data_IF_191584480148
#
_entry.id   IF_191584480148
#
_cell.length_a   1.000
_cell.length_b   1.000
_cell.length_c   1.000
_cell.angle_alpha   90.00
_cell.angle_beta   90.00
_cell.angle_gamma   90.00
#
_symmetry.space_group_name_H-M   'P 1'
#
loop_
_entity.id
_entity.type
_entity.pdbx_description
1 polymer ?
#
# COMPACT_ATOMS: atom_id res chain seq x y z
N UNK A 1 -63.22 50.39 1.64
CA UNK A 1 -63.19 49.98 3.01
C UNK A 1 -63.32 48.32 2.82
N UNK A 2 -61.76 47.76 2.75
CA UNK A 2 -61.80 46.13 2.81
C UNK A 2 -62.13 45.88 4.21
N UNK A 3 -62.78 44.70 4.06
CA UNK A 3 -63.35 44.09 5.33
C UNK A 3 -62.01 43.48 5.82
N UNK A 4 -62.29 43.53 7.39
CA UNK A 4 -61.18 42.68 7.92
C UNK A 4 -60.40 41.12 8.13
N UNK A 5 -61.79 40.93 7.44
CA UNK A 5 -61.01 39.42 7.02
C UNK A 5 -60.06 39.12 5.80
N UNK A 6 -60.35 40.19 4.84
CA UNK A 6 -59.55 40.27 3.94
C UNK A 6 -57.72 40.79 3.88
N UNK A 7 -57.63 41.67 4.96
CA UNK A 7 -56.40 42.02 5.04
C UNK A 7 -55.67 40.85 6.28
N UNK A 8 -56.35 40.14 6.89
CA UNK A 8 -56.27 38.54 7.60
C UNK A 8 -55.70 37.88 6.94
N UNK A 9 -56.21 37.67 5.60
CA UNK A 9 -55.90 36.73 4.39
C UNK A 9 -54.56 36.99 4.24
N UNK A 10 -54.42 38.36 3.67
CA UNK A 10 -53.41 38.46 2.68
C UNK A 10 -51.77 38.79 3.67
N UNK A 11 -52.41 39.51 4.98
CA UNK A 11 -50.89 38.96 6.09
C UNK A 11 -50.69 37.39 6.27
N UNK A 12 -51.54 36.61 6.55
CA UNK A 12 -51.51 34.98 6.45
C UNK A 12 -50.38 34.45 5.55
N UNK A 13 -51.21 34.73 3.77
CA UNK A 13 -50.34 34.66 2.98
C UNK A 13 -49.08 34.98 2.52
N UNK A 14 -48.85 36.02 3.29
CA UNK A 14 -47.32 36.94 3.15
C UNK A 14 -46.42 35.81 4.01
N UNK A 15 -46.77 35.72 5.81
CA UNK A 15 -46.22 34.76 6.26
C UNK A 15 -46.47 33.28 5.81
N UNK A 16 -46.90 33.00 5.23
CA UNK A 16 -46.49 31.51 4.78
C UNK A 16 -45.95 31.35 3.88
N UNK A 17 -45.43 32.93 2.85
CA UNK A 17 -44.44 32.71 1.42
C UNK A 17 -43.27 32.62 2.52
N UNK A 18 -43.22 33.65 3.11
CA UNK A 18 -41.60 33.99 4.06
C UNK A 18 -41.38 32.31 4.31
N UNK A 19 -42.01 31.78 5.15
CA UNK A 19 -41.63 30.60 5.80
C UNK A 19 -41.31 29.62 5.12
N UNK A 20 -42.27 28.88 3.64
CA UNK A 20 -41.86 28.26 2.76
C UNK A 20 -40.78 28.84 2.01
N UNK A 21 -40.24 30.24 2.08
CA UNK A 21 -38.55 30.45 1.48
C UNK A 21 -37.92 30.42 2.27
N UNK A 22 -37.72 30.72 3.80
CA UNK A 22 -37.10 29.93 4.38
C UNK A 22 -36.61 28.59 4.98
N UNK A 23 -37.84 27.32 4.90
CA UNK A 23 -37.33 25.93 4.33
C UNK A 23 -36.97 25.67 2.99
N UNK A 24 -36.95 26.28 2.27
CA UNK A 24 -36.59 26.10 0.91
C UNK A 24 -34.97 26.46 0.68
N UNK A 25 -34.85 27.51 1.54
CA UNK A 25 -33.08 27.94 1.40
C UNK A 25 -32.54 27.07 2.28
N UNK A 26 -33.04 26.80 3.64
CA UNK A 26 -32.48 25.68 4.58
C UNK A 26 -32.56 24.24 4.23
N UNK A 27 -33.56 23.95 3.11
CA UNK A 27 -32.94 22.75 2.53
C UNK A 27 -32.44 22.49 0.98
N UNK A 28 -31.92 23.86 0.96
CA UNK A 28 -30.86 24.00 -0.35
C UNK A 28 -29.65 24.39 0.46
N UNK A 29 -29.33 24.65 1.24
CA UNK A 29 -28.04 24.51 2.21
C UNK A 29 -27.72 23.38 2.70
N UNK A 30 -28.78 22.42 3.60
CA UNK A 30 -27.98 21.64 3.98
C UNK A 30 -27.60 20.31 2.72
N UNK A 31 -28.85 20.29 1.74
CA UNK A 31 -28.45 19.34 0.57
C UNK A 31 -27.17 19.80 -0.40
N UNK A 32 -26.29 21.08 -0.48
CA UNK A 32 -25.56 21.74 -0.89
C UNK A 32 -24.14 21.11 0.09
N UNK A 33 -24.16 20.92 1.37
CA UNK A 33 -23.18 20.44 2.37
C UNK A 33 -23.25 19.34 2.33
N UNK A 34 -24.01 18.34 2.22
CA UNK A 34 -24.59 16.67 2.50
C UNK A 34 -23.65 16.54 0.72
N UNK A 35 -24.21 16.84 -0.39
CA UNK A 35 -23.44 16.78 -1.95
C UNK A 35 -21.90 16.94 -1.31
N UNK A 36 -20.97 18.17 -0.83
CA UNK A 36 -19.63 18.51 -0.46
C UNK A 36 -18.94 17.30 -0.41
N UNK A 37 -19.91 17.17 1.23
CA UNK A 37 -19.54 15.93 2.13
C UNK A 37 -19.26 14.58 1.06
N UNK A 38 -20.26 14.34 0.59
CA UNK A 38 -19.71 13.33 -0.65
C UNK A 38 -19.11 13.23 -1.32
N UNK A 39 -18.66 13.91 -2.08
CA UNK A 39 -17.89 14.96 -3.26
C UNK A 39 -16.29 14.72 -2.30
N UNK A 40 -16.07 14.89 -1.30
CA UNK A 40 -15.12 15.24 -0.51
C UNK A 40 -14.58 13.57 -0.51
N UNK A 41 -15.92 12.82 0.23
CA UNK A 41 -15.33 11.49 0.46
C UNK A 41 -15.10 10.52 -0.62
N UNK A 42 -15.65 10.76 -1.55
CA UNK A 42 -15.14 10.23 -2.73
C UNK A 42 -14.15 10.78 -3.52
N UNK A 43 -13.41 11.88 -3.43
CA UNK A 43 -12.15 12.43 -3.58
C UNK A 43 -10.87 11.51 -2.97
N UNK A 44 -11.10 11.62 -1.68
CA UNK A 44 -10.48 11.11 -0.43
C UNK A 44 -10.57 9.06 -1.13
N UNK A 45 -11.75 8.56 -1.24
CA UNK A 45 -11.66 7.18 -1.23
C UNK A 45 -10.98 6.82 -2.74
N UNK A 46 -10.87 7.50 -3.66
CA UNK A 46 -10.04 7.48 -5.03
C UNK A 46 -8.71 8.05 -4.73
N UNK A 47 -8.22 8.68 -3.95
CA UNK A 47 -6.85 8.63 -3.47
C UNK A 47 -6.40 7.90 -3.24
N UNK A 48 -6.57 7.09 -2.05
CA UNK A 48 -6.61 6.07 -1.19
C UNK A 48 -6.57 4.91 -1.92
N UNK A 49 -7.48 4.48 -2.62
CA UNK A 49 -7.57 3.56 -3.65
C UNK A 49 -6.29 3.30 -4.59
N UNK A 50 -5.91 4.24 -4.81
CA UNK A 50 -4.78 4.75 -5.72
C UNK A 50 -3.37 4.20 -4.88
N UNK A 51 -3.16 4.99 -4.32
CA UNK A 51 -2.18 4.84 -2.60
C UNK A 51 -1.99 3.41 -2.59
N UNK A 52 -2.41 2.74 -2.46
CA UNK A 52 -2.85 1.17 -2.16
C UNK A 52 -2.72 0.57 -3.07
N UNK A 53 -2.86 0.73 -4.13
CA UNK A 53 -2.78 0.01 -5.06
C UNK A 53 -1.38 0.14 -6.10
N UNK A 54 -0.80 1.68 -5.94
CA UNK A 54 0.23 1.59 -6.37
C UNK A 54 1.51 1.40 -5.02
N UNK A 55 1.38 1.37 -4.01
CA UNK A 55 2.41 0.32 -2.71
C UNK A 55 2.23 -0.98 -3.21
N UNK A 56 1.10 -1.56 -3.31
CA UNK A 56 0.97 -3.55 -3.77
C UNK A 56 1.70 -3.56 -5.18
N UNK A 57 1.38 -3.02 -5.51
CA UNK A 57 2.73 -2.96 -6.94
C UNK A 57 4.09 -2.94 -6.59
N UNK A 58 4.56 -2.16 -5.77
CA UNK A 58 6.04 -2.31 -5.24
C UNK A 58 6.36 -3.07 -4.27
N UNK A 59 5.65 -3.35 -3.84
CA UNK A 59 5.58 -4.80 -2.60
C UNK A 59 5.44 -6.14 -3.24
N UNK A 60 5.15 -6.10 -4.22
CA UNK A 60 4.96 -7.34 -5.13
C UNK A 60 6.74 -7.91 -5.73
N UNK A 61 7.51 -6.34 -6.22
CA UNK A 61 8.69 -6.95 -6.48
C UNK A 61 9.88 -7.27 -4.98
N UNK A 62 9.93 -6.90 -4.07
CA UNK A 62 9.93 -6.90 -2.75
C UNK A 62 9.76 -8.64 -2.01
N UNK A 63 8.37 -8.67 -2.21
CA UNK A 63 7.97 -10.51 -2.20
C UNK A 63 9.10 -11.55 -2.91
N UNK A 64 10.25 -11.04 -4.12
CA UNK A 64 10.69 -11.32 -4.89
C UNK A 64 12.01 -12.36 -4.16
N UNK A 65 12.44 -10.57 -3.74
CA UNK A 65 13.78 -10.25 -3.08
C UNK A 65 13.84 -11.11 -1.52
N UNK A 66 12.83 -10.77 -0.93
CA UNK A 66 12.84 -11.66 0.42
C UNK A 66 12.69 -13.29 0.14
N UNK A 67 12.48 -13.76 -0.77
CA UNK A 67 11.97 -14.78 -1.17
C UNK A 67 13.79 -15.52 -1.95
N UNK A 68 14.71 -14.60 -2.81
CA UNK A 68 15.87 -15.14 -2.69
C UNK A 68 16.62 -15.13 -1.23
N UNK A 69 16.58 -14.11 -0.80
CA UNK A 69 17.02 -13.94 0.28
C UNK A 69 17.23 -15.17 1.41
N UNK A 70 15.79 -15.76 1.54
CA UNK A 70 15.92 -16.62 2.39
C UNK A 70 16.07 -18.27 1.28
N UNK A 71 16.02 -18.46 0.19
CA UNK A 71 15.64 -19.60 -0.34
C UNK A 71 17.14 -19.96 -0.79
N UNK A 72 17.56 -18.57 -1.04
CA UNK A 72 19.12 -19.20 -1.17
C UNK A 72 19.95 -19.87 -0.87
N UNK A 73 20.08 -19.25 0.87
CA UNK A 73 20.90 -20.08 1.53
C UNK A 73 20.84 -21.37 1.84
N UNK A 74 19.39 -21.74 1.83
CA UNK A 74 18.89 -23.43 1.88
C UNK A 74 19.19 -23.85 0.74
N UNK A 75 19.02 -23.33 -0.38
CA UNK A 75 19.32 -24.30 -1.45
C UNK A 75 21.13 -24.21 -1.32
N UNK A 76 22.10 -23.68 -1.26
CA UNK A 76 23.60 -23.26 -1.15
C UNK A 76 23.96 -24.79 0.16
N UNK A 77 22.91 -24.53 1.24
CA UNK A 77 22.98 -25.84 2.30
C UNK A 77 22.88 -27.03 1.59
N UNK A 78 21.64 -27.31 0.79
CA UNK A 78 21.41 -28.62 -0.11
C UNK A 78 22.43 -29.23 -0.46
N UNK A 79 23.01 -27.79 -1.59
CA UNK A 79 24.16 -28.14 -2.45
C UNK A 79 25.56 -28.45 -1.62
N UNK A 80 25.63 -28.72 -0.23
CA UNK A 80 26.52 -29.35 0.66
C UNK A 80 26.90 -30.37 0.64
N UNK A 81 25.47 -30.72 1.15
CA UNK A 81 24.76 -32.03 1.94
C UNK A 81 24.76 -32.96 0.94
N UNK A 82 24.21 -33.02 -0.67
CA UNK A 82 24.39 -33.17 -2.29
C UNK A 82 25.79 -33.65 -2.36
N UNK A 83 26.85 -32.65 -2.35
CA UNK A 83 28.07 -32.74 -2.51
C UNK A 83 28.65 -33.67 -1.48
N UNK A 84 28.30 -33.97 -0.35
CA UNK A 84 29.38 -34.81 0.93
C UNK A 84 28.70 -36.00 0.96
N UNK A 85 27.24 -35.98 -0.03
CA UNK A 85 26.99 -37.49 0.35
C UNK A 85 27.63 -38.02 -1.39
N UNK A 86 27.71 -37.76 -2.20
CA UNK A 86 28.51 -37.99 -3.57
C UNK A 86 29.54 -38.34 -3.17
N UNK A 87 30.72 -37.66 -2.25
CA UNK A 87 31.84 -37.75 -1.63
C UNK A 87 32.23 -39.45 -1.10
N UNK A 88 31.33 -39.36 -0.26
CA UNK A 88 30.96 -40.94 0.63
C UNK A 88 30.68 -42.35 -0.10
N UNK A 89 29.88 -41.88 -1.58
CA UNK A 89 29.35 -43.05 -2.39
C UNK A 89 31.01 -43.30 -3.50
N UNK A 90 31.38 -42.36 -3.50
CA UNK A 90 32.41 -42.14 -4.50
C UNK A 90 33.82 -42.81 -3.44
N UNK A 91 34.03 -42.56 -2.38
CA UNK A 91 34.56 -43.86 -1.37
C UNK A 91 34.34 -45.08 -1.09
N UNK A 92 33.21 -45.43 -1.11
CA UNK A 92 32.40 -46.90 -1.21
C UNK A 92 32.52 -47.86 -2.69
N UNK A 93 32.12 -46.43 -3.56
CA UNK A 93 32.42 -47.04 -4.59
C UNK A 93 34.41 -47.51 -5.04
N UNK A 94 35.20 -47.19 -5.18
CA UNK A 94 36.43 -46.97 -4.78
C UNK A 94 37.21 -47.64 -3.96
N UNK A 95 36.62 -47.85 -2.76
CA UNK A 95 37.41 -48.64 -1.44
C UNK A 95 38.68 -47.78 -1.12
N UNK A 96 38.98 -46.71 -1.42
CA UNK A 96 39.80 -46.10 -1.36
C UNK A 96 39.69 -44.94 -0.51
N UNK A 97 40.28 -44.29 0.41
CA UNK A 97 39.89 -43.34 1.81
C UNK A 97 41.27 -42.29 1.30
N UNK A 98 41.35 -42.17 0.81
CA UNK A 98 42.31 -41.12 0.10
C UNK A 98 42.12 -39.63 -0.20
N UNK A 99 42.41 -38.68 0.52
CA UNK A 99 41.45 -37.13 0.96
C UNK A 99 41.79 -36.44 -0.64
N UNK A 100 42.61 -37.21 -1.46
CA UNK A 100 42.35 -36.90 -3.07
C UNK A 100 41.39 -37.57 -3.94
N UNK A 101 40.80 -38.45 -3.19
CA UNK A 101 39.35 -38.89 -4.14
C UNK A 101 38.21 -37.82 -3.43
N UNK A 102 38.44 -37.24 -2.23
CA UNK A 102 36.89 -36.37 -1.94
C UNK A 102 37.02 -35.00 -1.83
N UNK A 103 38.55 -34.91 -1.51
CA UNK A 103 38.67 -32.85 -1.80
C UNK A 103 37.76 -32.40 -3.02
N UNK A 104 37.96 -32.83 -3.84
CA UNK A 104 37.38 -32.30 -4.92
C UNK A 104 35.60 -31.86 -4.91
N UNK A 105 34.93 -33.24 -4.44
CA UNK A 105 33.48 -33.23 -4.29
C UNK A 105 33.21 -32.32 -3.47
N UNK A 106 33.96 -32.21 -1.85
CA UNK A 106 34.25 -31.57 -0.40
C UNK A 106 34.22 -30.22 -1.06
N UNK A 107 35.17 -29.91 -2.09
CA UNK A 107 35.04 -28.10 -2.48
C UNK A 107 34.31 -27.80 -3.22
N UNK A 108 33.53 -28.53 -4.09
CA UNK A 108 32.41 -28.42 -4.76
C UNK A 108 31.03 -28.03 -4.14
N UNK A 109 30.90 -28.86 -2.93
CA UNK A 109 30.11 -28.57 -2.28
C UNK A 109 30.36 -27.52 -1.50
N UNK A 110 31.24 -27.25 -1.25
CA UNK A 110 31.29 -25.67 -0.19
C UNK A 110 31.49 -24.54 -1.35
N UNK A 111 31.48 -24.78 -2.48
CA UNK A 111 31.50 -23.70 -3.60
C UNK A 111 29.47 -23.41 -3.31
N UNK A 112 29.12 -24.47 -3.81
CA UNK A 112 27.69 -24.18 -4.14
C UNK A 112 27.01 -23.61 -2.52
N UNK A 113 27.60 -23.72 -1.48
CA UNK A 113 27.09 -22.70 -0.13
C UNK A 113 27.67 -21.43 -0.46
N UNK A 114 28.77 -20.81 -0.80
CA UNK A 114 29.08 -19.97 -1.04
C UNK A 114 28.43 -19.03 -1.61
N UNK A 115 28.14 -19.68 -3.39
CA UNK A 115 27.44 -19.33 -4.42
C UNK A 115 25.49 -18.66 -3.11
N UNK A 116 24.95 -20.00 -2.73
CA UNK A 116 23.89 -19.30 -2.02
C UNK A 116 23.89 -18.12 -1.41
N UNK A 117 25.14 -18.04 -0.57
CA UNK A 117 25.06 -16.76 0.49
C UNK A 117 25.74 -15.59 -0.65
N UNK A 118 26.62 -15.53 -1.46
CA UNK A 118 26.67 -14.59 -2.53
C UNK A 118 24.80 -13.89 -3.46
N UNK A 119 23.93 -15.37 -3.41
CA UNK A 119 23.05 -14.29 -3.88
C UNK A 119 21.83 -13.77 -2.62
N UNK A 120 22.08 -14.68 -1.84
CA UNK A 120 20.98 -14.39 -0.65
C UNK A 120 21.71 -12.65 0.15
N UNK A 121 23.20 -12.43 0.44
CA UNK A 121 23.02 -11.65 1.15
C UNK A 121 22.83 -9.99 0.20
N UNK A 122 22.99 -10.13 -0.92
CA UNK A 122 22.67 -8.86 -1.65
C UNK A 122 21.15 -8.31 -1.27
N UNK A 123 20.29 -9.78 -1.77
CA UNK A 123 19.25 -9.38 -1.97
C UNK A 123 18.54 -8.92 -0.50
N UNK A 124 18.81 -9.63 0.99
CA UNK A 124 18.28 -9.50 2.07
C UNK A 124 19.13 -7.63 1.98
N UNK A 125 19.98 -7.51 1.92
CA UNK A 125 20.09 -5.56 1.72
C UNK A 125 19.69 -5.05 1.00
N UNK A 126 19.51 -5.34 0.15
CA UNK A 126 18.63 -4.84 -1.02
C UNK A 126 16.84 -4.49 -0.43
N UNK A 127 16.54 -5.70 -0.06
CA UNK A 127 15.15 -5.78 1.00
C UNK A 127 14.73 -4.91 1.76
N UNK A 128 16.09 -5.14 2.92
CA UNK A 128 15.85 -3.78 3.90
C UNK A 128 16.00 -2.75 3.51
N UNK A 129 16.78 -1.80 2.82
CA UNK A 129 16.87 -0.81 2.17
C UNK A 129 15.86 -0.48 1.31
N UNK A 130 14.97 -1.35 0.59
CA UNK A 130 13.88 -0.71 -0.72
C UNK A 130 11.96 -0.73 0.52
N UNK A 131 12.72 -1.94 1.57
CA UNK A 131 11.46 -1.61 2.56
C UNK A 131 11.25 -0.23 3.32
N UNK A 132 12.37 0.05 3.89
CA UNK A 132 11.94 1.35 4.45
C UNK A 132 12.20 2.38 3.72
N UNK A 133 12.27 2.18 2.31
CA UNK A 133 12.10 3.27 1.46
C UNK A 133 10.58 3.57 1.44
N UNK A 134 9.86 2.34 0.95
CA UNK A 134 8.72 2.42 0.58
C UNK A 134 7.32 2.75 1.54
N UNK A 135 8.04 2.35 2.82
CA UNK A 135 7.64 2.89 4.43
C UNK A 135 7.58 4.44 4.21
N UNK A 136 8.65 5.07 3.67
CA UNK A 136 8.94 7.01 3.69
C UNK A 136 8.08 7.15 2.60
N UNK A 137 7.78 6.08 1.08
CA UNK A 137 7.37 7.03 0.36
C UNK A 137 5.34 6.42 0.82
N UNK A 138 5.10 5.32 1.28
CA UNK A 138 3.73 5.47 1.60
C UNK A 138 3.55 6.56 2.46
N UNK A 139 3.79 6.65 3.47
CA UNK A 139 3.73 8.36 4.85
C UNK A 139 3.68 8.96 3.86
N UNK A 140 4.34 9.58 2.72
CA UNK A 140 4.54 10.74 2.06
C UNK A 140 3.19 11.13 1.20
N UNK A 141 2.84 10.18 0.80
CA UNK A 141 1.42 10.46 -0.32
C UNK A 141 0.15 10.35 0.63
N UNK A 142 0.44 9.65 1.86
CA UNK A 142 -1.08 9.64 2.82
C UNK A 142 -0.90 11.35 3.22
N UNK A 143 -0.01 11.42 3.70
CA UNK A 143 0.06 13.05 3.99
C UNK A 143 -0.06 14.11 2.94
N UNK A 144 0.40 13.65 2.02
CA UNK A 144 -0.51 14.65 0.71
C UNK A 144 -2.14 14.72 0.21
N UNK A 145 -1.97 13.13 0.77
CA UNK A 145 -3.90 13.35 -0.02
C UNK A 145 -4.35 14.23 1.24
N UNK A 146 -3.96 13.75 2.64
CA UNK A 146 -4.82 14.51 4.03
C UNK A 146 -4.89 16.28 3.72
N UNK A 147 -3.59 16.21 3.36
CA UNK A 147 -3.58 17.91 3.06
C UNK A 147 -4.19 18.72 1.57
N UNK A 148 -4.01 17.99 0.79
CA UNK A 148 -4.72 17.91 -0.63
C UNK A 148 -6.54 17.86 -0.14
N UNK A 149 -7.03 16.73 0.28
CA UNK A 149 -8.39 16.94 1.13
C UNK A 149 -8.76 18.37 1.92
N UNK A 150 -8.19 18.61 2.37
CA UNK A 150 -7.77 19.81 3.67
C UNK A 150 -8.03 20.83 2.68
N UNK A 151 -7.09 21.50 1.58
CA UNK A 151 -7.39 22.20 0.88
C UNK A 151 -8.31 22.44 0.10
N UNK A 152 -8.89 21.05 -0.48
CA UNK A 152 -10.40 20.92 -1.18
C UNK A 152 -11.38 21.20 -0.21
N UNK A 153 -11.72 20.93 1.00
CA UNK A 153 -12.48 21.52 1.34
C UNK A 153 -13.08 22.56 1.59
N UNK A 154 -11.50 23.58 2.19
CA UNK A 154 -11.59 25.08 2.20
C UNK A 154 -11.79 25.70 0.73
N UNK A 155 -11.50 25.50 -0.14
CA UNK A 155 -11.89 25.74 -1.56
C UNK A 155 -13.68 25.65 -1.73
N UNK A 156 -13.93 24.62 -1.13
CA UNK A 156 -15.48 24.29 -1.17
C UNK A 156 -16.35 25.33 -0.80
N UNK A 157 -16.00 25.79 1.00
CA UNK A 157 -16.43 26.33 1.58
C UNK A 157 -16.41 27.59 1.23
N UNK A 158 -15.27 28.18 0.43
CA UNK A 158 -15.11 29.86 0.37
C UNK A 158 -15.44 30.08 -1.35
N UNK A 159 -15.95 28.66 -2.14
CA UNK A 159 -16.81 29.23 -3.46
C UNK A 159 -18.01 29.12 -2.82
N UNK A 160 -18.76 28.73 -2.02
CA UNK A 160 -20.65 28.90 -1.68
C UNK A 160 -21.25 30.17 -1.04
N UNK A 161 -19.79 30.87 -0.86
CA UNK A 161 -20.54 32.74 -0.32
C UNK A 161 -20.40 33.41 -1.66
#
# INVERSE_FOLDING_TARGET
>A
TQSPSSAASDVYKRQMREWRRAKASGLASSARADLRASLLGRVERSMNFTITREMERLERGMNFLASIGSVSTFVGLFGTVWGIMNSFQSIAASKNTSLAVVAPGIAEALFATALGLAAAIPAVIAYNKFAGDLDRVGGRLETFAQEFSTLLARQLDEGGR
#
